data_IF_975467081694
#
_entry.id   IF_975467081694
#
_cell.length_a   1.000
_cell.length_b   1.000
_cell.length_c   1.000
_cell.angle_alpha   90.00
_cell.angle_beta   90.00
_cell.angle_gamma   90.00
#
_symmetry.space_group_name_H-M   'P 1'
#
loop_
_entity.id
_entity.type
_entity.pdbx_description
1 polymer ?
#
# COMPACT_ATOMS: atom_id res chain seq x y z
N UNK A 1 53.68 -6.12 4.87
CA UNK A 1 51.98 -5.62 5.54
C UNK A 1 50.59 -5.97 4.51
N UNK A 2 50.61 -7.05 3.90
CA UNK A 2 49.80 -7.35 2.60
C UNK A 2 48.52 -7.15 3.10
N UNK A 3 47.25 -6.64 2.51
CA UNK A 3 46.23 -5.85 2.64
C UNK A 3 45.49 -7.10 2.35
N UNK A 4 44.85 -7.84 3.25
CA UNK A 4 43.76 -9.17 2.62
C UNK A 4 42.00 -8.48 1.93
N UNK A 5 42.10 -8.64 1.10
CA UNK A 5 40.40 -8.53 0.33
C UNK A 5 39.77 -9.21 0.99
N UNK A 6 38.65 -8.31 1.76
CA UNK A 6 37.36 -9.12 2.28
C UNK A 6 36.27 -9.27 1.09
N UNK A 7 36.40 -9.99 0.44
CA UNK A 7 35.65 -10.73 -0.24
C UNK A 7 34.02 -10.76 0.11
N UNK A 8 33.38 -9.61 -0.26
CA UNK A 8 31.56 -10.11 0.27
C UNK A 8 30.93 -11.12 -0.38
N UNK A 9 30.18 -11.85 0.52
CA UNK A 9 29.76 -13.14 0.16
C UNK A 9 28.31 -12.58 0.04
N UNK A 10 27.90 -12.90 -2.05
CA UNK A 10 26.66 -12.65 -2.09
C UNK A 10 25.82 -13.52 -1.34
N UNK A 11 25.06 -13.31 -0.79
CA UNK A 11 23.70 -13.67 -0.27
C UNK A 11 23.22 -14.24 -1.40
N UNK A 12 22.76 -15.24 -1.41
CA UNK A 12 21.34 -15.67 -2.55
C UNK A 12 20.48 -15.59 -1.88
N UNK A 13 19.72 -14.96 -3.05
CA UNK A 13 18.03 -14.52 -2.23
C UNK A 13 17.53 -15.73 -2.43
N UNK A 14 16.72 -16.79 -1.79
CA UNK A 14 16.23 -17.93 -1.93
C UNK A 14 15.23 -17.15 -2.56
N UNK A 15 14.17 -17.35 -3.95
CA UNK A 15 13.36 -17.13 -4.44
C UNK A 15 12.29 -17.65 -3.34
N UNK A 16 11.58 -17.01 -2.66
CA UNK A 16 10.17 -17.88 -2.28
C UNK A 16 9.16 -17.48 -3.06
N UNK A 17 8.76 -18.51 -3.03
CA UNK A 17 7.59 -18.27 -4.03
C UNK A 17 6.66 -18.70 -3.75
N UNK A 18 6.07 -17.10 -3.09
CA UNK A 18 4.58 -16.88 -2.94
C UNK A 18 3.46 -18.15 -3.43
N UNK A 19 3.23 -18.67 -2.83
CA UNK A 19 1.94 -19.50 -2.75
C UNK A 19 0.79 -18.21 -2.60
N UNK A 20 0.06 -18.09 -3.34
CA UNK A 20 -1.12 -17.29 -3.53
C UNK A 20 -2.15 -17.94 -2.52
N UNK A 21 -2.01 -17.75 -1.48
CA UNK A 21 -2.77 -18.02 -0.35
C UNK A 21 -4.30 -17.30 -0.78
N UNK A 22 -5.22 -17.80 -2.01
CA UNK A 22 -6.45 -17.36 -1.84
C UNK A 22 -6.93 -17.40 -0.71
N UNK A 23 -7.35 -16.00 -0.69
CA UNK A 23 -8.27 -15.64 0.43
C UNK A 23 -9.73 -16.06 0.02
N UNK A 24 -9.78 -17.22 0.80
CA UNK A 24 -11.58 -17.17 0.56
C UNK A 24 -12.27 -16.05 1.35
N UNK A 25 -12.93 -15.08 0.10
CA UNK A 25 -14.04 -14.43 0.89
C UNK A 25 -15.11 -15.21 1.54
N UNK A 26 -14.62 -15.08 3.01
CA UNK A 26 -16.02 -15.50 3.78
C UNK A 26 -17.12 -14.11 3.84
N UNK A 27 -17.93 -14.71 2.90
CA UNK A 27 -19.47 -14.29 2.91
C UNK A 27 -19.59 -14.17 4.08
N UNK A 28 -20.10 -13.01 4.79
CA UNK A 28 -20.86 -12.63 5.53
C UNK A 28 -22.14 -13.21 5.27
N UNK A 29 -23.17 -14.69 6.17
CA UNK A 29 -24.24 -14.96 5.99
C UNK A 29 -25.14 -13.18 6.84
N UNK A 30 -25.33 -12.72 5.69
CA UNK A 30 -26.87 -11.83 6.09
C UNK A 30 -28.14 -12.30 6.15
N UNK A 31 -28.31 -12.90 7.14
CA UNK A 31 -29.82 -13.14 7.20
C UNK A 31 -30.61 -12.61 6.85
N UNK A 32 -31.08 -13.20 5.64
CA UNK A 32 -32.34 -12.51 4.51
C UNK A 32 -33.65 -13.46 4.68
N UNK A 33 -34.88 -13.23 6.12
CA UNK A 33 -35.33 -14.13 6.12
C UNK A 33 -36.54 -13.82 4.27
N UNK A 34 -36.60 -15.46 4.57
CA UNK A 34 -37.73 -16.05 3.98
C UNK A 34 -38.71 -14.82 2.88
N UNK A 35 -39.03 -15.29 1.97
CA UNK A 35 -40.08 -15.06 0.80
C UNK A 35 -39.90 -16.13 -0.38
N UNK A 36 -40.66 -17.09 -0.28
CA UNK A 36 -41.24 -17.85 -1.62
C UNK A 36 -40.30 -17.71 -2.75
N UNK A 37 -40.24 -19.54 -3.05
CA UNK A 37 -40.61 -20.64 -4.40
C UNK A 37 -40.78 -19.92 -5.33
N UNK A 38 -39.84 -21.18 -6.50
CA UNK A 38 -39.55 -21.04 -7.62
C UNK A 38 -38.73 -20.30 -8.26
N UNK A 39 -37.38 -20.21 -8.59
CA UNK A 39 -36.79 -20.11 -9.64
C UNK A 39 -36.18 -20.70 -10.52
N UNK A 40 -36.42 -21.01 -11.56
CA UNK A 40 -36.32 -21.60 -13.00
C UNK A 40 -34.53 -22.45 -12.80
N UNK A 41 -34.37 -23.28 -13.65
CA UNK A 41 -33.11 -24.16 -14.43
C UNK A 41 -32.70 -22.85 -14.84
N UNK A 42 -33.16 -21.68 -15.20
CA UNK A 42 -32.53 -21.03 -16.19
C UNK A 42 -31.78 -19.76 -15.53
N UNK A 43 -31.40 -19.57 -14.51
CA UNK A 43 -30.86 -18.84 -13.90
C UNK A 43 -29.56 -19.61 -13.41
N UNK A 44 -29.08 -20.55 -13.06
CA UNK A 44 -27.65 -20.57 -13.34
C UNK A 44 -27.13 -21.08 -14.70
N UNK A 45 -28.20 -21.27 -15.71
CA UNK A 45 -27.26 -21.39 -17.04
C UNK A 45 -26.62 -19.83 -16.91
N UNK A 46 -27.73 -18.38 -16.69
CA UNK A 46 -27.39 -17.69 -17.13
C UNK A 46 -25.80 -17.07 -16.41
N UNK A 47 -25.86 -17.23 -15.04
CA UNK A 47 -24.71 -17.10 -13.94
C UNK A 47 -23.20 -18.19 -15.05
N UNK A 48 -23.76 -19.15 -15.67
CA UNK A 48 -22.51 -20.26 -16.09
C UNK A 48 -22.03 -19.42 -17.72
N UNK A 49 -22.76 -19.12 -18.32
CA UNK A 49 -22.95 -17.60 -19.19
C UNK A 49 -22.27 -16.59 -19.27
N UNK A 50 -22.43 -15.69 -17.68
CA UNK A 50 -21.80 -14.91 -17.43
C UNK A 50 -20.28 -14.96 -17.09
N UNK A 51 -19.93 -16.26 -16.79
CA UNK A 51 -18.80 -16.57 -16.14
C UNK A 51 -17.81 -17.08 -17.38
N UNK A 52 -18.23 -17.83 -18.24
CA UNK A 52 -17.70 -18.08 -19.57
C UNK A 52 -17.58 -16.95 -20.36
N UNK A 53 -18.24 -15.75 -20.61
CA UNK A 53 -18.11 -14.46 -20.94
C UNK A 53 -16.84 -13.62 -20.61
N UNK A 54 -17.03 -14.37 -19.25
CA UNK A 54 -15.71 -13.51 -18.33
C UNK A 54 -14.47 -14.31 -18.67
N UNK A 55 -14.77 -15.38 -18.56
CA UNK A 55 -13.44 -15.98 -19.19
C UNK A 55 -12.61 -16.04 -20.32
N UNK A 56 -13.71 -15.52 -21.50
CA UNK A 56 -13.20 -15.54 -22.49
C UNK A 56 -12.79 -14.28 -22.65
N UNK A 57 -13.22 -12.77 -22.55
CA UNK A 57 -12.34 -11.39 -22.20
C UNK A 57 -11.50 -11.56 -21.81
N UNK A 58 -11.11 -12.00 -20.57
CA UNK A 58 -10.15 -12.67 -20.18
C UNK A 58 -8.79 -13.20 -20.74
N UNK A 59 -9.16 -14.26 -21.84
CA UNK A 59 -8.17 -14.70 -22.56
C UNK A 59 -8.02 -13.95 -24.08
N UNK A 60 -8.78 -13.05 -23.99
CA UNK A 60 -8.70 -12.16 -25.56
C UNK A 60 -7.59 -10.93 -24.70
N UNK A 61 -7.98 -10.45 -24.01
CA UNK A 61 -7.39 -10.00 -23.20
C UNK A 61 -5.92 -9.90 -22.88
N UNK A 62 -5.87 -11.37 -22.86
CA UNK A 62 -4.57 -11.83 -22.58
C UNK A 62 -3.27 -11.71 -23.75
N UNK A 63 -4.21 -12.65 -24.95
CA UNK A 63 -4.11 -12.86 -26.21
C UNK A 63 -3.70 -11.25 -26.76
N UNK A 64 -4.25 -10.37 -26.96
CA UNK A 64 -3.98 -9.00 -27.04
C UNK A 64 -2.78 -7.99 -26.38
N UNK A 65 -2.56 -8.69 -25.42
CA UNK A 65 -1.69 -8.20 -24.41
C UNK A 65 0.30 -8.70 -25.02
N UNK A 66 -0.12 -9.74 -25.36
CA UNK A 66 0.81 -11.14 -25.94
C UNK A 66 1.24 -10.60 -27.34
N UNK A 67 0.49 -10.51 -27.99
CA UNK A 67 0.56 -9.76 -29.14
C UNK A 67 1.26 -8.38 -29.66
N UNK A 68 1.03 -7.68 -28.66
CA UNK A 68 1.38 -6.09 -28.33
C UNK A 68 2.88 -6.51 -28.24
N UNK A 69 3.03 -7.34 -27.00
CA UNK A 69 4.47 -7.36 -26.77
C UNK A 69 5.58 -8.60 -27.31
N UNK A 70 4.88 -9.11 -28.28
CA UNK A 70 5.59 -9.62 -28.87
C UNK A 70 6.24 -8.73 -30.41
N UNK A 71 5.38 -7.79 -30.67
CA UNK A 71 5.38 -6.53 -31.22
C UNK A 71 6.73 -4.87 -30.71
N UNK A 72 6.61 -5.31 -29.72
CA UNK A 72 7.77 -4.18 -29.14
C UNK A 72 8.99 -4.31 -28.94
N UNK A 73 9.56 -3.41 -29.61
CA UNK A 73 10.67 -3.11 -29.61
C UNK A 73 11.76 -3.50 -28.54
N UNK A 74 13.12 -3.24 -28.22
CA UNK A 74 13.72 -3.63 -27.00
C UNK A 74 13.82 -2.38 -26.43
N UNK A 75 13.46 -1.43 -26.68
CA UNK A 75 13.29 -0.01 -26.47
C UNK A 75 11.97 0.49 -25.74
N UNK A 76 10.80 -0.01 -26.29
CA UNK A 76 9.84 0.35 -26.00
C UNK A 76 10.02 -0.75 -24.72
N UNK A 77 10.12 -2.08 -24.75
CA UNK A 77 10.34 -2.94 -23.59
C UNK A 77 11.00 -2.41 -22.51
N UNK A 78 11.97 -1.41 -22.61
CA UNK A 78 12.89 -0.70 -21.55
C UNK A 78 11.87 0.24 -21.37
N UNK A 79 11.45 1.32 -21.90
CA UNK A 79 10.13 2.09 -21.37
C UNK A 79 8.86 1.23 -20.14
N UNK A 80 8.04 0.69 -21.07
CA UNK A 80 7.55 -0.34 -20.51
C UNK A 80 8.28 -0.76 -18.95
N UNK A 81 9.52 -1.43 -18.66
CA UNK A 81 9.85 -1.86 -17.27
C UNK A 81 9.96 -0.48 -16.28
N UNK A 82 10.41 0.31 -16.68
CA UNK A 82 10.89 2.03 -16.12
C UNK A 82 9.38 2.36 -15.66
N UNK A 83 8.51 2.56 -16.26
CA UNK A 83 7.40 2.28 -16.51
C UNK A 83 6.40 1.54 -15.04
N UNK A 84 6.65 0.61 -14.94
CA UNK A 84 6.48 -0.88 -14.26
C UNK A 84 6.80 -0.41 -13.14
N UNK A 85 8.00 -0.14 -12.92
CA UNK A 85 8.86 0.07 -11.86
C UNK A 85 8.38 1.13 -10.89
N UNK A 86 8.64 2.33 -11.69
CA UNK A 86 7.89 3.63 -11.11
C UNK A 86 6.43 3.54 -10.61
N UNK A 87 5.76 2.82 -11.52
CA UNK A 87 4.14 2.83 -10.44
C UNK A 87 4.23 1.65 -9.42
N UNK A 88 4.86 0.61 -9.30
CA UNK A 88 5.56 0.07 -8.23
C UNK A 88 5.82 0.93 -6.99
N UNK A 89 6.82 1.66 -7.41
CA UNK A 89 7.37 2.54 -6.33
C UNK A 89 6.20 3.57 -6.09
N UNK A 90 5.70 4.79 -6.81
CA UNK A 90 4.54 4.84 -6.56
C UNK A 90 3.49 4.45 -5.49
N UNK A 91 3.11 3.13 -5.73
CA UNK A 91 2.13 2.26 -4.93
C UNK A 91 2.63 2.29 -3.86
N UNK A 92 4.15 1.85 -3.34
CA UNK A 92 4.63 1.69 -2.21
C UNK A 92 5.06 2.91 -1.24
N UNK A 93 5.34 4.16 -2.18
CA UNK A 93 5.14 5.37 -1.91
C UNK A 93 3.85 5.83 -1.27
N UNK A 94 2.78 5.92 -1.93
CA UNK A 94 1.38 6.15 -1.35
C UNK A 94 0.81 4.81 0.18
N UNK A 95 1.47 3.57 0.15
CA UNK A 95 0.86 2.89 1.00
C UNK A 95 1.64 3.36 2.36
N UNK A 96 3.10 4.13 1.91
CA UNK A 96 3.84 4.70 3.04
C UNK A 96 3.28 5.70 3.82
N UNK A 97 2.30 6.37 3.63
CA UNK A 97 1.68 7.42 4.06
C UNK A 97 2.68 8.66 4.09
N UNK A 98 3.58 8.56 2.70
CA UNK A 98 4.65 9.75 2.55
C UNK A 98 3.52 10.34 1.63
N UNK A 99 3.33 12.27 2.43
CA UNK A 99 2.61 13.23 2.21
C UNK A 99 3.17 13.51 0.77
N UNK A 100 2.62 14.47 0.36
CA UNK A 100 3.40 14.98 -0.90
C UNK A 100 4.52 16.24 -0.84
N UNK A 101 4.48 16.58 -0.03
CA UNK A 101 5.92 17.42 0.61
C UNK A 101 7.10 16.52 0.97
N UNK A 102 7.07 14.97 0.95
CA UNK A 102 8.11 14.09 1.09
C UNK A 102 8.06 13.28 -0.79
N UNK A 103 7.56 13.89 -1.67
CA UNK A 103 7.54 13.18 -2.72
C UNK A 103 8.96 13.68 -3.58
N UNK A 104 9.59 14.72 -3.19
CA UNK A 104 10.82 14.93 -4.00
C UNK A 104 12.10 14.47 -3.31
N UNK A 105 12.06 13.94 -2.18
CA UNK A 105 13.21 12.89 -1.63
C UNK A 105 13.10 11.84 -2.57
N UNK A 106 14.17 11.23 -3.31
CA UNK A 106 14.50 10.20 -3.91
C UNK A 106 15.81 9.79 -3.36
N UNK A 107 16.08 7.66 -3.47
CA UNK A 107 17.35 7.78 -2.86
C UNK A 107 18.46 8.36 -3.64
N UNK A 108 18.31 8.70 -4.81
CA UNK A 108 19.39 8.89 -5.69
C UNK A 108 19.54 10.60 -5.53
N UNK A 109 19.05 11.27 -5.26
CA UNK A 109 19.18 12.62 -4.49
C UNK A 109 19.68 13.45 -3.37
N UNK A 110 20.08 12.45 -2.54
CA UNK A 110 20.18 12.26 -1.14
C UNK A 110 21.64 12.73 -0.88
N UNK A 111 21.79 14.36 -0.84
CA UNK A 111 23.12 14.89 -0.19
C UNK A 111 23.94 13.74 0.31
N UNK A 112 23.08 13.01 1.27
CA UNK A 112 24.36 12.38 2.56
C UNK A 112 24.98 11.06 1.82
N UNK A 113 24.43 10.99 0.67
CA UNK A 113 24.73 9.71 0.16
C UNK A 113 24.11 8.10 0.29
N UNK A 114 22.90 8.00 1.03
CA UNK A 114 22.22 7.48 1.90
C UNK A 114 21.06 6.36 0.88
N UNK A 115 21.21 5.60 0.34
CA UNK A 115 20.83 4.72 -0.78
C UNK A 115 19.12 4.11 -0.37
N UNK A 116 19.19 4.56 0.93
CA UNK A 116 18.03 4.03 1.59
C UNK A 116 17.21 4.23 2.14
N UNK A 117 17.00 5.79 2.11
CA UNK A 117 15.93 6.78 2.68
C UNK A 117 14.71 6.48 2.45
N UNK A 118 14.07 6.31 1.56
CA UNK A 118 12.57 5.31 0.95
C UNK A 118 12.69 4.52 2.02
N UNK A 119 13.31 3.82 2.78
CA UNK A 119 13.36 2.31 3.39
C UNK A 119 12.69 2.33 4.31
N UNK A 120 11.76 1.46 5.05
CA UNK A 120 11.20 1.75 6.60
C UNK A 120 12.29 1.06 7.64
N UNK A 121 13.00 2.01 8.44
CA UNK A 121 13.49 1.91 9.66
C UNK A 121 12.93 0.50 10.49
N UNK A 122 13.55 -0.37 11.27
CA UNK A 122 13.06 -1.60 11.61
C UNK A 122 13.78 -1.51 13.21
N UNK A 123 13.00 -1.47 14.19
CA UNK A 123 13.56 -1.25 15.54
C UNK A 123 13.64 -3.10 15.85
N UNK A 124 15.07 -3.24 16.08
CA UNK A 124 14.93 -5.23 16.06
C UNK A 124 14.68 -5.65 17.37
N UNK A 125 15.63 -4.60 18.07
CA UNK A 125 15.56 -4.78 19.27
C UNK A 125 13.82 -4.44 20.32
N UNK A 126 13.42 -3.54 19.61
CA UNK A 126 11.48 -3.43 20.14
C UNK A 126 10.97 -4.28 19.66
N UNK A 127 10.74 -5.02 18.46
CA UNK A 127 10.27 -5.90 18.46
C UNK A 127 10.83 -7.38 19.09
N UNK A 128 11.52 -7.53 19.24
CA UNK A 128 11.80 -8.52 20.09
C UNK A 128 11.65 -8.54 21.71
N UNK A 129 11.29 -7.54 22.05
CA UNK A 129 10.98 -6.82 23.62
C UNK A 129 9.22 -6.97 23.25
N UNK A 130 9.02 -7.21 22.41
CA UNK A 130 7.40 -6.91 22.51
C UNK A 130 6.73 -8.23 21.36
N UNK A 131 7.86 -9.44 21.29
CA UNK A 131 7.45 -10.70 20.61
C UNK A 131 7.21 -10.76 19.43
N UNK A 132 7.41 -9.64 18.64
CA UNK A 132 7.60 -9.67 17.04
C UNK A 132 8.23 -9.83 16.27
N UNK A 133 9.28 -10.47 17.00
CA UNK A 133 10.46 -11.03 15.59
C UNK A 133 9.75 -11.82 14.69
N UNK A 134 8.62 -13.40 14.92
CA UNK A 134 8.49 -13.66 13.97
C UNK A 134 7.47 -13.46 12.90
N UNK A 135 7.06 -12.64 13.30
CA UNK A 135 5.89 -11.50 12.69
C UNK A 135 6.44 -10.67 11.38
N UNK A 136 5.45 -11.55 9.74
CA UNK A 136 5.82 -10.85 8.62
C UNK A 136 5.82 -9.54 8.08
N UNK A 137 6.42 -8.78 7.56
CA UNK A 137 6.83 -7.83 7.02
C UNK A 137 5.80 -6.81 6.95
N UNK A 138 4.84 -7.62 5.63
CA UNK A 138 3.49 -7.05 5.41
C UNK A 138 2.66 -7.12 6.43
N UNK A 139 2.80 -7.56 7.55
CA UNK A 139 2.10 -7.62 8.68
C UNK A 139 2.25 -6.69 9.44
N UNK A 140 3.65 -6.16 9.76
CA UNK A 140 3.83 -5.18 10.78
C UNK A 140 3.51 -3.81 9.91
N UNK A 141 3.85 -3.74 8.52
CA UNK A 141 3.71 -2.54 7.74
C UNK A 141 1.93 -2.00 8.12
N UNK A 142 1.03 -2.77 8.47
CA UNK A 142 -0.17 -2.86 8.82
C UNK A 142 -0.39 -2.73 9.57
N UNK A 143 -0.11 -2.44 11.03
CA UNK A 143 0.15 -2.58 12.09
C UNK A 143 0.72 -0.94 12.18
N UNK A 144 1.88 -1.60 11.85
CA UNK A 144 2.34 0.80 11.96
C UNK A 144 1.48 1.58 11.29
N UNK A 145 0.88 0.96 9.77
CA UNK A 145 0.44 1.96 9.68
C UNK A 145 -0.95 2.70 10.37
N UNK A 146 -1.91 1.74 10.35
CA UNK A 146 -3.13 1.63 11.52
C UNK A 146 -2.74 2.35 12.74
N UNK A 147 -1.39 2.41 13.66
CA UNK A 147 -1.03 3.39 14.58
C UNK A 147 -0.72 4.52 13.76
N UNK A 148 -0.11 5.03 12.43
CA UNK A 148 0.00 6.39 11.78
C UNK A 148 -1.45 6.68 11.76
N UNK A 149 -2.45 6.40 11.41
CA UNK A 149 -3.70 7.08 10.87
C UNK A 149 -3.93 7.54 12.63
N UNK A 150 -3.95 6.57 13.47
CA UNK A 150 -4.59 7.01 14.44
C UNK A 150 -4.32 8.19 15.02
N UNK A 151 -2.37 8.10 15.23
CA UNK A 151 -1.80 9.70 15.49
C UNK A 151 -1.79 10.51 14.67
N UNK A 152 -2.65 10.38 13.59
CA UNK A 152 -2.92 11.27 12.76
C UNK A 152 -3.93 11.98 12.89
N UNK A 153 -5.52 11.34 13.57
CA UNK A 153 -6.48 11.62 13.88
C UNK A 153 -6.28 12.44 15.56
N UNK A 154 -5.39 11.86 15.91
CA UNK A 154 -5.25 12.07 17.15
C UNK A 154 -4.95 13.77 17.15
N UNK A 155 -3.45 14.03 16.28
CA UNK A 155 -3.09 14.98 16.10
C UNK A 155 -4.10 16.23 15.98
N UNK A 156 -5.26 15.78 14.65
CA UNK A 156 -6.16 16.50 14.17
C UNK A 156 -6.87 16.99 15.44
N UNK A 157 -7.39 16.31 16.06
CA UNK A 157 -8.05 16.66 17.48
C UNK A 157 -7.40 17.66 18.25
N UNK A 158 -6.25 17.46 19.07
CA UNK A 158 -5.43 18.28 19.63
C UNK A 158 -5.25 19.98 18.74
N UNK A 159 -4.88 19.97 17.26
CA UNK A 159 -4.95 20.35 16.47
C UNK A 159 -6.52 21.69 16.38
N UNK A 160 -7.50 21.03 16.50
CA UNK A 160 -9.01 21.78 16.45
C UNK A 160 -8.80 22.00 17.96
N UNK A 161 -8.49 21.85 18.99
CA UNK A 161 -9.02 21.87 20.61
C UNK A 161 -7.79 23.49 20.94
N UNK A 162 -6.48 23.14 19.32
CA UNK A 162 -5.76 24.70 19.87
C UNK A 162 -6.57 25.84 19.46
N UNK A 163 -6.93 25.26 18.06
CA UNK A 163 -7.79 26.60 17.43
C UNK A 163 -9.00 27.12 18.21
N UNK A 164 -9.87 26.43 18.79
CA UNK A 164 -10.68 26.51 19.44
C UNK A 164 -10.41 27.34 20.65
N UNK A 165 -9.59 27.47 20.96
CA UNK A 165 -8.79 28.01 22.32
C UNK A 165 -8.87 29.51 22.03
N UNK A 166 -7.76 29.48 21.38
CA UNK A 166 -7.55 30.49 20.38
C UNK A 166 -8.61 31.40 20.15
N UNK A 167 -9.51 31.04 19.25
CA UNK A 167 -10.73 31.79 18.81
C UNK A 167 -11.44 32.51 19.80
N UNK A 168 -11.76 31.38 21.18
CA UNK A 168 -12.57 31.92 22.21
C UNK A 168 -11.33 32.88 22.94
N UNK A 169 -10.21 32.95 23.08
CA UNK A 169 -9.31 34.35 23.33
C UNK A 169 -9.50 35.12 22.58
N UNK A 170 -9.52 35.32 21.58
CA UNK A 170 -10.13 36.31 20.30
C UNK A 170 -11.18 36.87 20.28
N UNK A 171 -12.36 36.13 20.62
CA UNK A 171 -13.44 36.74 21.14
C UNK A 171 -13.60 37.66 22.47
N UNK A 172 -12.97 37.04 23.38
CA UNK A 172 -12.88 37.55 24.67
C UNK A 172 -12.63 39.04 24.32
N UNK A 173 -11.37 38.86 23.76
CA UNK A 173 -10.56 39.79 23.51
C UNK A 173 -11.23 41.19 23.02
N UNK A 174 -12.00 40.66 21.67
CA UNK A 174 -12.55 41.48 20.96
C UNK A 174 -13.50 42.33 21.92
N UNK A 175 -14.53 41.38 22.40
CA UNK A 175 -15.74 41.70 23.66
C UNK A 175 -14.99 42.88 24.36
N UNK A 176 -14.06 42.72 25.01
CA UNK A 176 -12.69 44.31 25.95
C UNK A 176 -12.64 44.95 24.94
N UNK A 177 -12.44 44.79 23.65
CA UNK A 177 -12.49 46.21 23.31
C UNK A 177 -13.57 47.07 22.71
N UNK A 178 -14.95 46.31 22.70
CA UNK A 178 -15.59 46.66 21.27
C UNK A 178 -16.57 47.81 22.97
N UNK A 179 -16.33 47.08 24.05
CA UNK A 179 -16.87 47.60 25.49
C UNK A 179 -16.01 48.60 26.06
N UNK A 180 -15.00 48.87 25.54
CA UNK A 180 -13.88 50.20 25.40
C UNK A 180 -14.47 51.46 24.96
#
# INVERSE_FOLDING_TARGET
KSYKSKKKKKEEHSRHKKSKKMRKRELSEGDSSSSSETSSSSDTRLLERLEEKRVHLAQERRRAKELMKANETPEEKRARRLLKKEAKERRRKERMGWDNDYLHYTNGDNPFGDANLLSTFVWSKKLAKEGLIGVGRDELERRNRRKQEENKLELEKVKKRRQEREQERLGREKKLIKEK
#
